data_IF_780611553260
#
_entry.id   IF_780611553260
#
_cell.length_a   1.000
_cell.length_b   1.000
_cell.length_c   1.000
_cell.angle_alpha   90.00
_cell.angle_beta   90.00
_cell.angle_gamma   90.00
#
_symmetry.space_group_name_H-M   'P 1'
#
loop_
_entity.id
_entity.type
_entity.pdbx_description
1 polymer ?
#
# COMPACT_ATOMS: atom_id res chain seq x y z
N UNK A 1 -9.39 18.17 36.30
CA UNK A 1 -8.76 17.23 36.02
C UNK A 1 -8.13 16.88 34.99
N UNK A 2 -9.23 16.84 33.44
CA UNK A 2 -8.43 16.50 32.64
C UNK A 2 -7.73 17.91 32.53
N UNK A 3 -7.56 18.66 32.37
CA UNK A 3 -7.00 19.84 32.10
C UNK A 3 -5.49 20.29 32.85
N UNK A 4 -5.64 19.67 33.54
CA UNK A 4 -4.26 19.63 34.92
C UNK A 4 -3.38 18.29 34.35
N UNK A 5 -4.01 17.23 33.80
CA UNK A 5 -2.72 16.25 33.27
C UNK A 5 -2.22 16.56 31.91
N UNK A 6 -2.71 17.37 31.41
CA UNK A 6 -2.61 18.13 30.19
C UNK A 6 -1.30 19.23 30.35
N UNK A 7 -1.01 19.44 31.52
CA UNK A 7 0.01 20.63 31.62
C UNK A 7 1.53 20.30 32.21
N UNK A 8 1.14 19.01 32.96
CA UNK A 8 2.19 17.59 33.96
C UNK A 8 2.99 17.69 32.71
N UNK A 9 4.45 18.37 33.01
CA UNK A 9 6.04 17.68 31.94
C UNK A 9 6.40 16.26 32.72
N UNK A 10 6.66 15.37 32.18
CA UNK A 10 7.30 14.30 33.15
C UNK A 10 9.02 13.88 32.30
N UNK A 11 9.77 13.62 33.25
CA UNK A 11 10.80 13.24 31.71
C UNK A 11 11.04 11.52 32.03
N UNK A 12 11.38 11.70 30.55
CA UNK A 12 11.28 10.03 30.48
C UNK A 12 12.48 9.57 30.09
N UNK A 13 13.65 8.48 30.53
CA UNK A 13 14.27 7.75 30.15
C UNK A 13 14.56 6.65 29.42
N UNK A 14 15.42 6.64 28.31
CA UNK A 14 15.03 5.70 27.46
C UNK A 14 16.47 4.63 27.16
N UNK A 15 17.18 3.26 26.91
CA UNK A 15 17.57 3.00 26.66
C UNK A 15 17.71 2.45 24.76
N UNK A 16 18.44 3.10 23.90
CA UNK A 16 18.11 3.02 22.63
C UNK A 16 19.77 2.42 21.73
N UNK A 17 19.71 1.52 21.04
CA UNK A 17 20.42 0.81 19.94
C UNK A 17 21.69 2.49 19.44
N UNK A 18 22.62 2.23 19.15
CA UNK A 18 23.93 2.83 19.08
C UNK A 18 23.29 3.16 17.68
N UNK A 19 23.34 2.31 16.93
CA UNK A 19 22.67 2.47 15.56
C UNK A 19 21.68 3.43 15.07
N UNK A 20 20.49 3.83 16.17
CA UNK A 20 19.75 4.83 16.00
C UNK A 20 20.18 6.30 16.37
N UNK A 21 21.09 6.16 17.82
CA UNK A 21 21.55 7.39 18.18
C UNK A 21 22.22 7.85 17.27
N UNK A 22 23.52 7.38 15.90
CA UNK A 22 24.04 7.65 14.96
C UNK A 22 22.71 8.34 13.62
N UNK A 23 21.45 8.25 13.55
CA UNK A 23 20.59 8.65 12.68
C UNK A 23 20.41 9.59 13.65
N UNK A 24 19.78 9.92 15.08
CA UNK A 24 19.60 11.16 15.58
C UNK A 24 20.73 12.16 15.48
N UNK A 25 22.16 11.53 15.27
CA UNK A 25 23.52 12.36 15.45
C UNK A 25 23.41 13.08 14.25
N UNK A 26 23.58 12.62 12.90
CA UNK A 26 23.06 12.66 11.51
C UNK A 26 22.33 13.94 11.44
N UNK A 27 20.71 13.55 11.68
CA UNK A 27 19.65 14.72 11.74
C UNK A 27 19.88 15.98 12.69
N UNK A 28 20.48 15.38 13.76
CA UNK A 28 20.97 16.74 14.30
C UNK A 28 21.85 18.08 13.88
N UNK A 29 22.94 17.11 13.61
CA UNK A 29 24.20 18.09 13.00
C UNK A 29 23.50 18.70 11.27
N UNK A 30 22.55 17.90 10.52
CA UNK A 30 22.14 18.84 9.62
C UNK A 30 21.17 19.76 9.89
N UNK A 31 20.29 19.61 11.00
CA UNK A 31 19.60 20.86 11.11
C UNK A 31 20.93 21.87 12.12
N UNK A 32 22.23 22.06 12.55
CA UNK A 32 22.69 22.67 12.82
C UNK A 32 23.80 23.41 11.25
N UNK A 33 23.88 22.42 10.49
CA UNK A 33 24.28 22.75 9.54
C UNK A 33 23.27 23.88 8.55
N UNK A 34 21.87 23.35 8.45
CA UNK A 34 21.02 24.77 8.29
C UNK A 34 20.73 26.23 8.68
N UNK A 35 21.87 26.11 10.20
CA UNK A 35 21.76 27.59 10.69
C UNK A 35 20.31 27.45 12.23
N UNK A 36 19.85 26.63 12.39
CA UNK A 36 19.25 26.22 13.38
C UNK A 36 20.11 26.69 15.08
N UNK A 37 19.51 26.88 16.07
CA UNK A 37 20.12 27.06 17.08
C UNK A 37 20.68 25.75 17.81
N UNK A 38 21.34 25.55 18.41
CA UNK A 38 21.84 24.39 19.64
C UNK A 38 20.62 24.03 20.58
N UNK A 39 20.22 25.45 20.80
CA UNK A 39 18.39 25.02 21.85
C UNK A 39 17.33 24.32 21.06
N UNK A 40 17.05 24.18 19.42
CA UNK A 40 16.15 23.65 18.95
C UNK A 40 17.17 22.59 18.42
N UNK A 41 17.62 22.78 18.13
CA UNK A 41 18.81 21.51 17.46
C UNK A 41 19.69 20.81 18.51
N UNK A 42 19.00 19.51 19.34
CA UNK A 42 19.58 18.66 19.89
C UNK A 42 18.95 17.42 19.56
N UNK A 43 19.42 16.73 20.53
CA UNK A 43 19.40 15.10 20.32
C UNK A 43 17.84 14.81 20.90
N UNK A 44 17.30 15.37 22.37
CA UNK A 44 16.16 15.57 23.39
C UNK A 44 15.10 16.51 22.24
N UNK A 45 15.21 17.35 21.47
CA UNK A 45 14.35 18.09 21.49
C UNK A 45 13.93 17.28 19.74
N UNK A 46 14.80 17.15 18.65
CA UNK A 46 14.38 16.15 17.54
C UNK A 46 13.52 14.58 18.50
N UNK A 47 14.26 13.70 19.23
CA UNK A 47 13.13 12.71 19.67
C UNK A 47 12.09 12.73 20.47
N UNK A 48 11.79 14.13 21.34
CA UNK A 48 10.57 14.58 21.37
C UNK A 48 9.68 15.33 20.03
N UNK A 49 10.74 15.59 18.83
CA UNK A 49 9.70 15.74 16.88
C UNK A 49 9.09 14.52 16.96
N UNK A 50 9.78 13.63 16.71
CA UNK A 50 10.12 12.18 16.21
C UNK A 50 8.95 11.40 17.15
N UNK A 51 8.92 11.29 18.72
CA UNK A 51 7.83 10.80 19.31
C UNK A 51 6.48 10.97 19.32
N UNK A 52 6.22 12.40 19.63
CA UNK A 52 5.36 13.16 18.62
C UNK A 52 4.43 12.82 17.31
N UNK A 53 5.37 12.46 16.72
CA UNK A 53 5.24 11.95 15.28
C UNK A 53 4.27 10.77 15.32
N UNK A 54 5.48 9.74 15.88
CA UNK A 54 5.13 8.52 16.36
C UNK A 54 3.57 8.25 17.00
N UNK A 55 3.03 8.86 17.61
CA UNK A 55 1.89 9.10 18.23
C UNK A 55 1.25 9.30 17.44
N UNK A 56 1.17 10.12 16.53
CA UNK A 56 0.50 10.69 15.68
C UNK A 56 -0.09 9.67 14.52
N UNK A 57 0.67 8.86 13.89
CA UNK A 57 0.88 7.79 13.25
C UNK A 57 0.27 6.91 13.81
N UNK A 58 0.50 6.14 15.04
CA UNK A 58 -0.07 5.40 15.83
C UNK A 58 -1.99 5.41 16.40
N UNK A 59 -1.75 6.74 16.58
CA UNK A 59 -3.56 7.13 16.67
C UNK A 59 -3.99 6.97 15.17
N UNK A 60 -3.58 7.42 14.28
CA UNK A 60 -4.26 8.13 12.98
C UNK A 60 -4.53 6.40 12.68
N UNK A 61 -3.27 5.46 12.89
CA UNK A 61 -3.83 3.58 12.38
C UNK A 61 -4.15 3.36 12.72
N UNK A 62 -4.51 3.52 14.25
CA UNK A 62 -5.52 2.56 15.30
C UNK A 62 -7.11 3.25 15.09
N UNK A 63 -7.37 4.57 14.57
CA UNK A 63 -8.35 5.28 14.33
C UNK A 63 -8.94 4.63 12.86
N UNK A 64 -8.29 4.37 11.95
CA UNK A 64 -8.81 4.27 10.75
C UNK A 64 -9.24 2.44 11.13
N UNK A 65 -8.97 2.11 11.87
CA UNK A 65 -8.94 0.73 12.24
C UNK A 65 -7.54 -0.50 11.63
N UNK A 66 -7.76 -1.26 12.02
CA UNK A 66 -6.75 -1.66 11.39
C UNK A 66 -6.88 -1.53 9.99
N UNK A 67 -6.89 -1.32 8.79
CA UNK A 67 -7.49 -0.49 7.53
C UNK A 67 -6.44 -2.01 6.37
N UNK A 68 -5.95 -2.90 7.28
CA UNK A 68 -5.48 -4.00 6.42
C UNK A 68 -6.24 -5.33 6.60
N UNK A 69 -7.38 -4.72 5.26
CA UNK A 69 -7.85 -5.59 4.25
C UNK A 69 -7.49 -7.09 4.64
N UNK A 70 -8.18 -8.28 5.39
CA UNK A 70 -7.48 -9.26 5.77
C UNK A 70 -7.16 -9.34 4.39
N UNK A 71 -5.24 -10.67 4.27
CA UNK A 71 -5.52 -11.51 3.34
C UNK A 71 -6.37 -12.18 2.52
N UNK A 72 -7.54 -12.80 3.72
CA UNK A 72 -8.86 -13.37 3.64
C UNK A 72 -9.78 -12.24 2.63
N UNK A 73 -9.92 -11.34 3.06
CA UNK A 73 -10.87 -10.41 2.67
C UNK A 73 -10.40 -10.10 1.09
N UNK A 74 -9.36 -9.93 0.85
CA UNK A 74 -8.57 -9.63 -0.53
C UNK A 74 -8.31 -10.87 -1.23
N UNK A 75 -8.58 -12.32 -0.93
CA UNK A 75 -8.59 -13.18 -1.64
C UNK A 75 -10.64 -13.71 -1.71
N UNK A 76 -10.81 -13.17 -0.75
CA UNK A 76 -12.45 -13.50 -1.39
C UNK A 76 -12.75 -12.37 -2.43
N UNK A 77 -12.27 -11.10 -2.54
CA UNK A 77 -12.96 -10.49 -3.38
C UNK A 77 -12.61 -10.60 -4.91
N UNK A 78 -10.77 -11.26 -5.33
CA UNK A 78 -10.66 -12.06 -5.78
C UNK A 78 -11.11 -12.95 -6.56
N UNK A 79 -11.56 -13.95 -5.41
CA UNK A 79 -12.46 -14.75 -6.00
C UNK A 79 -13.64 -14.78 -6.73
N UNK A 80 -14.91 -13.80 -5.65
CA UNK A 80 -15.76 -12.93 -6.13
C UNK A 80 -15.64 -12.69 -7.55
N UNK A 81 -14.58 -12.12 -8.06
CA UNK A 81 -14.71 -11.42 -9.34
C UNK A 81 -13.97 -12.17 -10.41
N UNK A 82 -13.34 -13.27 -10.14
CA UNK A 82 -13.17 -14.38 -11.12
C UNK A 82 -14.05 -15.17 -11.11
N UNK A 83 -15.02 -15.46 -10.26
CA UNK A 83 -16.61 -16.19 -10.67
C UNK A 83 -17.72 -15.28 -11.03
N UNK A 84 -17.20 -13.48 -11.22
CA UNK A 84 -18.75 -13.18 -12.13
C UNK A 84 -17.72 -13.31 -13.09
N UNK A 85 -16.87 -12.57 -13.43
CA UNK A 85 -16.05 -12.46 -14.70
C UNK A 85 -16.26 -13.96 -15.52
N UNK A 86 -15.96 -15.05 -14.99
CA UNK A 86 -16.26 -16.33 -15.71
C UNK A 86 -17.82 -16.49 -15.76
N UNK A 87 -18.79 -16.66 -15.22
CA UNK A 87 -19.90 -17.10 -15.89
C UNK A 87 -20.51 -16.23 -16.74
N UNK A 88 -20.03 -14.34 -16.42
CA UNK A 88 -19.98 -13.65 -17.38
C UNK A 88 -20.02 -13.98 -18.65
N UNK A 89 -18.59 -14.57 -19.03
CA UNK A 89 -17.87 -15.07 -20.06
C UNK A 89 -18.53 -16.02 -20.87
N UNK A 90 -19.03 -16.96 -20.17
CA UNK A 90 -19.86 -18.43 -20.20
C UNK A 90 -21.32 -17.87 -21.09
N UNK A 91 -21.86 -16.82 -19.72
CA UNK A 91 -23.04 -16.06 -20.49
C UNK A 91 -23.04 -15.55 -22.04
N UNK A 92 -22.06 -14.91 -22.78
CA UNK A 92 -21.73 -14.09 -23.79
C UNK A 92 -21.79 -15.36 -24.49
N UNK A 93 -20.67 -16.50 -24.54
CA UNK A 93 -20.68 -18.02 -25.55
C UNK A 93 -21.92 -17.79 -25.60
N UNK A 94 -22.74 -18.63 -24.50
CA UNK A 94 -24.11 -18.84 -25.16
C UNK A 94 -24.75 -18.48 -25.94
N UNK A 95 -25.02 -17.00 -25.41
CA UNK A 95 -25.42 -15.88 -26.01
C UNK A 95 -25.30 -16.34 -27.88
N UNK A 96 -24.16 -15.84 -27.72
CA UNK A 96 -23.06 -16.22 -28.85
C UNK A 96 -23.51 -17.18 -30.06
N UNK A 97 -23.27 -18.26 -29.48
CA UNK A 97 -23.68 -19.34 -30.32
C UNK A 97 -24.78 -19.10 -30.61
N UNK A 98 -25.84 -18.81 -30.37
CA UNK A 98 -27.54 -18.94 -30.50
C UNK A 98 -27.91 -18.04 -31.54
N UNK A 99 -27.19 -16.43 -30.99
CA UNK A 99 -27.61 -15.35 -31.83
C UNK A 99 -26.77 -14.74 -33.25
N UNK A 100 -25.21 -15.32 -33.40
CA UNK A 100 -24.35 -14.74 -33.92
C UNK A 100 -24.75 -15.22 -36.13
N UNK A 101 -24.99 -14.30 -36.26
CA UNK A 101 -24.77 -14.71 -37.79
C UNK A 101 -23.65 -15.57 -38.43
N UNK A 102 -23.19 -16.67 -38.37
CA UNK A 102 -22.03 -17.53 -38.65
C UNK A 102 -21.44 -17.13 -40.01
N UNK A 103 -22.09 -16.19 -41.09
CA UNK A 103 -21.67 -15.89 -42.53
C UNK A 103 -21.26 -14.82 -42.30
N UNK A 104 -20.99 -13.72 -41.38
CA UNK A 104 -20.20 -12.29 -40.81
C UNK A 104 -19.52 -12.91 -39.63
N UNK A 105 -19.31 -14.36 -39.18
CA UNK A 105 -18.21 -14.78 -38.03
C UNK A 105 -16.73 -14.64 -38.43
N UNK A 106 -15.98 -13.91 -38.53
CA UNK A 106 -14.33 -14.19 -38.99
C UNK A 106 -14.17 -15.35 -37.88
N UNK A 107 -13.37 -16.48 -38.79
CA UNK A 107 -12.81 -17.60 -38.07
C UNK A 107 -11.32 -17.27 -37.68
N UNK A 108 -11.97 -17.51 -35.82
CA UNK A 108 -10.47 -17.38 -35.00
C UNK A 108 -9.30 -17.95 -35.40
N UNK A 109 -9.41 -19.04 -36.54
CA UNK A 109 -7.91 -19.27 -36.88
C UNK A 109 -7.04 -18.52 -37.76
N UNK A 110 -7.75 -16.93 -37.78
CA UNK A 110 -6.87 -15.81 -38.71
C UNK A 110 -6.46 -15.00 -37.47
N UNK A 111 -6.81 -15.09 -36.53
CA UNK A 111 -6.49 -13.96 -35.24
C UNK A 111 -5.99 -14.84 -33.95
N UNK A 112 -6.04 -15.73 -33.82
CA UNK A 112 -5.28 -16.61 -32.48
C UNK A 112 -4.21 -17.01 -33.14
N UNK A 113 -3.35 -16.44 -33.57
CA UNK A 113 -1.36 -16.44 -33.82
C UNK A 113 -0.97 -16.49 -32.82
N UNK A 114 0.54 -16.79 -32.58
CA UNK A 114 1.19 -16.91 -31.48
C UNK A 114 1.83 -15.45 -31.25
N UNK A 115 1.31 -14.45 -32.31
CA UNK A 115 1.66 -13.13 -31.62
C UNK A 115 0.46 -12.40 -31.03
N UNK A 116 -0.83 -13.04 -30.63
CA UNK A 116 -2.04 -13.12 -30.07
C UNK A 116 -1.61 -13.65 -28.45
N UNK A 117 -1.46 -14.96 -28.49
CA UNK A 117 -1.14 -15.57 -27.53
C UNK A 117 0.25 -14.95 -26.80
N UNK A 118 1.11 -14.54 -27.22
CA UNK A 118 2.37 -13.15 -26.73
C UNK A 118 1.98 -12.27 -26.06
N UNK A 119 0.62 -11.52 -26.94
CA UNK A 119 0.27 -10.26 -26.05
C UNK A 119 -0.56 -10.47 -25.21
N UNK A 120 -1.07 -11.69 -25.51
CA UNK A 120 -1.70 -11.64 -23.95
C UNK A 120 -1.09 -12.40 -22.61
N UNK A 121 -0.27 -13.09 -22.98
CA UNK A 121 0.75 -13.30 -21.73
C UNK A 121 1.72 -12.20 -21.23
N UNK A 122 2.07 -11.10 -21.95
CA UNK A 122 2.21 -10.43 -21.46
C UNK A 122 1.72 -9.54 -20.78
N UNK A 123 0.24 -9.31 -20.88
CA UNK A 123 -0.64 -8.51 -20.54
C UNK A 123 -1.00 -8.97 -19.23
N UNK A 124 -1.00 -10.40 -18.95
CA UNK A 124 -0.98 -11.12 -17.65
C UNK A 124 0.13 -10.67 -16.52
N UNK A 125 0.85 -10.94 -17.22
CA UNK A 125 2.20 -10.91 -16.49
C UNK A 125 2.43 -9.11 -16.13
N UNK A 126 2.06 -8.63 -16.86
CA UNK A 126 1.70 -7.30 -16.63
C UNK A 126 1.30 -6.94 -15.95
N UNK A 127 -0.08 -7.58 -15.03
CA UNK A 127 -1.00 -7.33 -14.17
C UNK A 127 -0.43 -7.98 -13.11
N UNK A 128 -0.08 -9.17 -13.15
CA UNK A 128 0.58 -10.02 -12.11
C UNK A 128 1.94 -9.49 -11.17
N UNK A 129 2.21 -8.75 -11.96
CA UNK A 129 3.52 -7.92 -11.40
C UNK A 129 3.02 -6.42 -11.02
N UNK A 130 1.98 -5.73 -11.35
CA UNK A 130 1.49 -4.69 -10.33
C UNK A 130 0.72 -5.19 -8.89
N UNK A 131 0.26 -6.45 -8.64
CA UNK A 131 -0.34 -6.86 -7.80
C UNK A 131 0.50 -7.29 -6.83
N UNK A 132 1.19 -8.69 -7.17
CA UNK A 132 2.24 -8.95 -6.21
C UNK A 132 3.56 -8.71 -6.72
N UNK A 133 4.40 -7.23 -5.61
CA UNK A 133 5.37 -6.79 -5.58
C UNK A 133 5.70 -7.74 -4.50
#
# INVERSE_FOLDING_TARGET
MADELKTRTNRVNLTIPYSELEVIDRHVSAKLEDGESRDTANRSAFVMEMYRLGLRVYESRKKKGDGEVSLNDQLKFICRNLLITSFLTEAVYHIEKETVDKSKVVKSELYIDDEFLTMINERVEGKISKMFK
#
